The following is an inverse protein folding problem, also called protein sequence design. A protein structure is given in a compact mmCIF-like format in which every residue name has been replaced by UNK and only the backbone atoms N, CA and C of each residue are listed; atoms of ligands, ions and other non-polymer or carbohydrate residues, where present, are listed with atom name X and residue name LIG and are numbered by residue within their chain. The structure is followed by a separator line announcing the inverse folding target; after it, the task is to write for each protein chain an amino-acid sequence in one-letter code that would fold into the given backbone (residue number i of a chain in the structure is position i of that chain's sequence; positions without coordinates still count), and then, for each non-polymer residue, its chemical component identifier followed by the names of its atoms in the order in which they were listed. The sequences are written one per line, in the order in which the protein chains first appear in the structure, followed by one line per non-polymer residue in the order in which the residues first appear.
data_IF_694459794260
#
_entry.id   IF_694459794260
#
_cell.length_a   1.000
_cell.length_b   1.000
_cell.length_c   1.000
_cell.angle_alpha   90.00
_cell.angle_beta   90.00
_cell.angle_gamma   90.00
#
_symmetry.space_group_name_H-M   'P 1'
#
loop_
_entity.id
_entity.type
_entity.pdbx_description
1 polymer ?
#
# COMPACT_ATOMS: atom_id res chain seq x y z
N UNK A 1 -16.82 -21.64 -7.17
CA UNK A 1 -16.81 -22.88 -6.15
C UNK A 1 -15.63 -23.86 -4.95
N UNK A 2 -15.44 -23.08 -3.64
CA UNK A 2 -14.64 -23.67 -2.96
C UNK A 2 -14.22 -24.75 -3.48
N UNK A 3 -13.20 -26.08 -3.58
CA UNK A 3 -13.19 -27.25 -3.73
C UNK A 3 -13.29 -28.05 -2.54
N UNK A 4 -14.01 -29.27 -2.50
CA UNK A 4 -14.62 -29.95 -1.14
C UNK A 4 -13.00 -30.47 -1.36
N UNK A 5 -12.45 -30.09 -0.82
CA UNK A 5 -10.73 -30.57 -0.50
C UNK A 5 -10.39 -30.00 0.84
N UNK A 6 -10.54 -31.09 1.82
CA UNK A 6 -9.78 -31.06 3.37
C UNK A 6 -8.35 -30.30 3.52
N UNK A 7 -7.73 -30.53 2.19
CA UNK A 7 -6.30 -29.58 1.89
C UNK A 7 -6.43 -28.33 1.46
N UNK A 8 -6.85 -28.07 0.72
CA UNK A 8 -7.87 -26.57 0.73
C UNK A 8 -7.84 -25.55 1.74
N UNK A 9 -9.02 -25.84 2.43
CA UNK A 9 -9.25 -25.58 3.58
C UNK A 9 -8.48 -25.55 4.71
N UNK A 10 -7.33 -26.07 4.97
CA UNK A 10 -6.58 -25.98 5.78
C UNK A 10 -5.38 -25.25 5.52
N UNK A 11 -5.21 -25.07 3.76
CA UNK A 11 -4.45 -24.05 3.16
C UNK A 11 -4.99 -22.92 3.72
N UNK A 12 -6.11 -22.61 4.02
CA UNK A 12 -6.69 -21.50 3.83
C UNK A 12 -6.79 -21.07 5.36
N UNK A 13 -6.50 -21.65 6.59
CA UNK A 13 -6.63 -21.47 8.19
C UNK A 13 -5.35 -21.38 8.54
N UNK A 14 -4.14 -22.22 8.13
CA UNK A 14 -3.15 -22.32 8.66
C UNK A 14 -2.24 -21.03 7.70
N UNK A 15 -2.78 -20.76 6.66
CA UNK A 15 -1.89 -19.09 5.81
C UNK A 15 -1.09 -18.95 6.48
N UNK A 16 -1.76 -18.23 8.09
CA UNK A 16 -1.39 -17.58 9.41
C UNK A 16 0.44 -17.90 9.08
N UNK A 17 0.81 -19.44 9.38
CA UNK A 17 1.92 -19.97 10.03
C UNK A 17 3.14 -19.22 9.02
N UNK A 18 2.58 -19.69 7.84
CA UNK A 18 4.30 -19.16 6.66
C UNK A 18 4.13 -17.21 6.72
N UNK A 19 2.90 -16.74 6.77
CA UNK A 19 3.17 -15.31 6.84
C UNK A 19 3.64 -15.04 8.05
N UNK A 20 3.72 -15.69 9.41
CA UNK A 20 4.51 -15.02 10.76
C UNK A 20 5.90 -15.37 10.69
N UNK A 21 6.34 -16.62 9.84
CA UNK A 21 7.45 -17.22 9.59
C UNK A 21 8.10 -16.22 8.77
N UNK A 22 7.79 -15.34 7.63
CA UNK A 22 8.43 -14.68 6.94
C UNK A 22 8.05 -12.87 7.39
N UNK A 23 7.35 -12.73 8.00
CA UNK A 23 7.32 -11.44 9.11
C UNK A 23 8.61 -11.20 10.20
N UNK A 24 8.36 -12.65 10.99
CA UNK A 24 9.80 -13.00 11.90
C UNK A 24 11.10 -12.95 11.38
N UNK A 25 11.12 -13.30 10.19
CA UNK A 25 12.53 -13.17 9.05
C UNK A 25 13.08 -11.94 8.57
N UNK A 26 12.24 -11.38 8.54
CA UNK A 26 11.79 -9.68 8.13
C UNK A 26 12.46 -8.91 8.95
N UNK A 27 11.70 -9.10 10.39
CA UNK A 27 11.83 -8.25 11.76
C UNK A 27 13.33 -8.51 12.15
N UNK A 28 13.86 -9.42 12.12
CA UNK A 28 15.34 -10.34 12.40
C UNK A 28 16.22 -9.39 11.31
N UNK A 29 15.88 -9.17 10.05
CA UNK A 29 17.03 -8.80 9.03
C UNK A 29 17.43 -9.88 8.93
N UNK A 30 17.39 -11.66 8.36
CA UNK A 30 17.84 -12.77 7.94
C UNK A 30 17.83 -12.44 6.58
N UNK A 31 17.23 -12.44 6.20
CA UNK A 31 17.32 -11.77 4.26
C UNK A 31 18.87 -10.96 4.27
N UNK A 32 18.62 -9.76 5.02
CA UNK A 32 20.15 -9.10 5.09
C UNK A 32 21.17 -9.60 5.14
N UNK A 33 21.42 -10.75 6.22
CA UNK A 33 22.22 -11.58 6.37
C UNK A 33 22.77 -12.72 5.73
N UNK A 34 22.04 -13.07 4.54
CA UNK A 34 21.87 -14.25 3.39
C UNK A 34 22.38 -13.59 1.94
N UNK A 35 22.56 -12.46 1.90
CA UNK A 35 23.13 -12.34 0.67
C UNK A 35 24.93 -12.96 0.17
N UNK A 36 25.13 -13.48 1.08
CA UNK A 36 26.33 -14.31 0.85
C UNK A 36 25.81 -15.85 1.58
N UNK A 37 25.99 -16.82 0.93
CA UNK A 37 26.01 -18.79 1.44
C UNK A 37 26.96 -18.26 3.25
N UNK A 38 25.62 -18.49 4.14
CA UNK A 38 25.89 -18.43 5.60
C UNK A 38 25.71 -20.06 6.59
N UNK A 39 26.01 -20.49 7.15
CA UNK A 39 25.41 -21.53 8.08
C UNK A 39 24.81 -20.87 9.25
N UNK A 40 23.70 -21.31 9.73
CA UNK A 40 22.61 -21.05 10.55
C UNK A 40 23.45 -20.68 11.80
N UNK A 41 24.82 -21.33 12.27
CA UNK A 41 25.74 -20.81 13.48
C UNK A 41 26.08 -19.23 13.29
N UNK A 42 26.91 -19.13 11.89
CA UNK A 42 26.91 -17.35 11.78
C UNK A 42 25.80 -16.75 11.47
N UNK A 43 24.13 -16.90 11.68
CA UNK A 43 23.17 -16.58 11.12
C UNK A 43 23.02 -16.02 12.82
N UNK A 44 23.05 -17.14 13.73
CA UNK A 44 22.16 -17.14 14.73
C UNK A 44 23.50 -16.34 15.76
N UNK A 45 25.17 -16.46 15.58
CA UNK A 45 25.55 -15.21 16.29
C UNK A 45 25.12 -13.51 15.50
N UNK A 46 25.55 -13.68 14.40
CA UNK A 46 25.12 -12.33 13.90
C UNK A 46 24.01 -11.66 14.92
N UNK A 47 22.41 -12.40 14.73
CA UNK A 47 21.50 -11.71 15.39
C UNK A 47 21.33 -12.18 16.35
N UNK A 48 22.12 -12.32 17.10
CA UNK A 48 22.18 -12.89 18.54
C UNK A 48 20.71 -13.69 19.47
N UNK A 49 20.69 -14.61 18.32
CA UNK A 49 19.85 -15.61 18.39
C UNK A 49 20.21 -17.06 18.40
N UNK A 50 19.12 -17.86 19.55
CA UNK A 50 19.26 -19.58 19.56
C UNK A 50 19.35 -20.00 18.08
N UNK A 51 20.64 -21.10 18.13
CA UNK A 51 20.80 -21.53 16.81
C UNK A 51 20.51 -22.45 16.96
N UNK A 52 19.29 -23.29 17.41
CA UNK A 52 18.27 -24.69 17.17
C UNK A 52 16.83 -23.50 16.49
N UNK A 53 17.22 -22.77 17.21
CA UNK A 53 15.89 -21.87 16.37
C UNK A 53 16.07 -21.14 15.68
N UNK A 54 16.94 -20.81 14.97
CA UNK A 54 17.40 -20.18 13.63
C UNK A 54 17.21 -21.20 12.76
N UNK A 55 17.86 -22.11 13.04
CA UNK A 55 18.23 -23.35 12.13
C UNK A 55 16.85 -23.89 11.92
N UNK A 56 16.07 -24.07 12.41
CA UNK A 56 14.38 -24.46 12.37
C UNK A 56 13.78 -23.32 11.67
N UNK A 57 13.85 -22.13 11.57
CA UNK A 57 13.68 -20.97 10.61
C UNK A 57 13.88 -20.74 9.52
N UNK A 58 15.65 -21.20 8.95
CA UNK A 58 15.67 -20.97 7.86
C UNK A 58 15.08 -22.40 6.92
N UNK A 59 15.54 -23.61 7.93
CA UNK A 59 14.86 -24.64 7.21
C UNK A 59 13.61 -24.39 6.60
N UNK A 60 12.16 -23.82 7.46
CA UNK A 60 11.29 -23.43 7.03
C UNK A 60 11.00 -22.46 5.82
N UNK A 61 11.99 -21.23 5.84
CA UNK A 61 12.22 -20.17 5.23
C UNK A 61 12.59 -21.19 3.71
N UNK A 62 13.40 -22.11 3.47
CA UNK A 62 13.83 -23.27 2.44
C UNK A 62 13.24 -23.74 2.16
N UNK A 63 11.58 -24.46 3.12
CA UNK A 63 10.45 -25.13 2.39
C UNK A 63 9.51 -24.18 1.70
N UNK A 64 9.56 -23.25 2.52
CA UNK A 64 8.40 -21.98 1.64
C UNK A 64 9.20 -21.44 0.48
N UNK A 65 10.36 -21.46 -0.17
CA UNK A 65 11.04 -21.18 -1.36
C UNK A 65 11.92 -20.11 -1.37
N UNK A 66 11.94 -19.22 -0.18
CA UNK A 66 12.74 -18.01 0.02
C UNK A 66 14.42 -18.33 0.34
N UNK A 67 14.59 -19.08 1.12
CA UNK A 67 16.36 -19.64 1.20
C UNK A 67 16.64 -20.65 0.31
N UNK A 68 17.87 -20.98 -0.43
CA UNK A 68 18.14 -22.17 -0.46
C UNK A 68 19.16 -22.34 0.37
N UNK A 69 19.02 -23.84 0.56
CA UNK A 69 20.02 -24.86 1.49
C UNK A 69 20.95 -25.61 0.37
N UNK A 70 22.45 -25.99 0.84
CA UNK A 70 23.62 -26.38 0.16
C UNK A 70 23.80 -27.53 0.70
N UNK A 71 24.02 -28.33 0.15
CA UNK A 71 24.72 -29.77 0.77
C UNK A 71 25.59 -29.63 2.07
N UNK A 72 26.56 -28.62 1.80
CA UNK A 72 27.07 -28.14 2.90
C UNK A 72 26.27 -27.41 4.23
N UNK A 73 24.85 -27.28 4.55
CA UNK A 73 23.80 -26.40 5.26
C UNK A 73 24.46 -25.37 5.49
N UNK A 74 24.73 -24.68 3.89
CA UNK A 74 25.34 -23.28 3.81
C UNK A 74 23.93 -22.66 3.20
N UNK A 75 23.06 -21.30 4.15
CA UNK A 75 22.01 -20.96 3.51
C UNK A 75 22.46 -19.93 2.94
N UNK A 76 21.47 -19.62 1.10
CA UNK A 76 21.63 -18.03 0.81
C UNK A 76 19.90 -17.80 0.58
N UNK A 77 19.75 -16.32 0.17
CA UNK A 77 18.89 -15.87 -0.58
C UNK A 77 18.69 -16.75 -1.70
N UNK A 78 17.18 -17.01 -1.77
CA UNK A 78 16.53 -16.73 -3.35
C UNK A 78 16.59 -15.57 -4.19
N UNK A 79 16.33 -15.74 -5.91
CA UNK A 79 16.01 -14.68 -6.41
C UNK A 79 15.29 -13.45 -6.08
N UNK A 80 13.85 -13.63 -5.62
CA UNK A 80 13.15 -13.32 -5.01
C UNK A 80 13.21 -12.81 -3.73
N UNK A 81 13.67 -13.19 -2.78
CA UNK A 81 14.19 -12.53 -1.64
C UNK A 81 15.73 -11.53 -1.75
N UNK A 82 16.47 -11.99 -2.66
CA UNK A 82 17.69 -11.27 -2.77
C UNK A 82 16.99 -9.60 -3.37
N UNK A 83 16.12 -9.61 -4.45
CA UNK A 83 15.33 -8.60 -4.82
C UNK A 83 14.48 -7.75 -4.22
N UNK A 84 13.59 -8.71 -3.61
CA UNK A 84 12.63 -7.89 -2.49
C UNK A 84 12.28 -7.83 -1.15
N UNK A 85 13.15 -8.28 -0.39
CA UNK A 85 13.52 -8.60 0.66
C UNK A 85 14.75 -8.20 1.58
N UNK A 86 16.08 -8.21 0.78
CA UNK A 86 17.22 -7.03 0.91
C UNK A 86 16.83 -5.94 1.26
N UNK A 87 17.27 -5.02 2.88
CA UNK A 87 17.31 -3.97 2.73
C UNK A 87 17.82 -3.45 1.39
N UNK A 88 17.35 -1.72 1.10
CA UNK A 88 17.97 -1.10 0.20
C UNK A 88 18.39 -1.51 -1.23
N UNK A 89 17.74 -2.70 -1.87
CA UNK A 89 17.37 -2.97 -3.05
C UNK A 89 15.99 -1.86 -3.48
N UNK A 90 16.29 -1.97 -4.93
CA UNK A 90 15.43 -1.03 -5.64
C UNK A 90 13.72 -1.25 -5.26
N UNK A 91 13.63 -2.40 -5.16
CA UNK A 91 12.28 -2.88 -5.02
C UNK A 91 11.97 -3.24 -3.79
N UNK A 92 12.96 -3.34 -2.78
CA UNK A 92 12.56 -3.88 -1.36
C UNK A 92 11.35 -3.66 -0.96
N UNK A 93 10.78 -4.97 -0.12
CA UNK A 93 9.50 -4.49 0.49
C UNK A 93 9.09 -5.31 1.83
N UNK A 94 10.35 -4.78 2.52
CA UNK A 94 10.33 -4.89 3.76
C UNK A 94 9.51 -4.51 4.47
N UNK A 95 9.33 -3.43 4.56
CA UNK A 95 9.02 -2.30 4.57
C UNK A 95 6.84 -2.74 5.12
N UNK A 96 6.42 -3.05 4.08
CA UNK A 96 5.16 -3.43 3.72
C UNK A 96 4.93 -4.60 4.56
N UNK A 97 6.14 -5.51 4.25
CA UNK A 97 6.06 -6.87 5.67
C UNK A 97 6.18 -6.52 6.82
N UNK A 98 6.89 -5.46 7.17
CA UNK A 98 6.87 -5.07 8.92
C UNK A 98 5.06 -4.45 8.85
N UNK A 99 4.91 -4.06 8.09
CA UNK A 99 3.23 -3.21 8.23
C UNK A 99 2.10 -4.29 8.79
N UNK A 100 2.43 -5.60 7.85
CA UNK A 100 1.78 -6.27 8.16
C UNK A 100 1.45 -7.10 9.08
N UNK A 101 2.79 -7.09 9.95
CA UNK A 101 2.57 -7.41 11.69
C UNK A 101 2.30 -6.47 12.37
N UNK A 102 1.88 -5.26 12.12
CA UNK A 102 0.46 -4.17 12.85
C UNK A 102 -0.69 -4.95 12.42
N UNK A 103 -0.66 -5.09 11.00
CA UNK A 103 -1.84 -5.65 10.67
C UNK A 103 -2.26 -7.38 11.39
N UNK A 104 -1.61 -8.02 11.49
CA UNK A 104 -1.38 -8.98 12.60
C UNK A 104 -2.37 -9.03 13.68
N UNK A 105 -1.62 -7.70 14.38
CA UNK A 105 -2.21 -7.17 15.97
C UNK A 105 -3.93 -7.45 15.72
N UNK A 106 -3.87 -6.21 15.30
CA UNK A 106 -5.39 -5.46 14.59
C UNK A 106 -6.59 -6.55 14.32
N UNK A 107 -6.05 -7.58 13.64
CA UNK A 107 -6.82 -9.07 12.98
C UNK A 107 -7.11 -10.09 14.01
N UNK A 108 -6.21 -9.71 14.89
CA UNK A 108 -6.14 -10.39 16.65
C UNK A 108 -7.39 -10.28 17.38
N UNK A 109 -8.10 -9.05 16.97
CA UNK A 109 -9.09 -8.04 17.70
C UNK A 109 -10.48 -8.44 16.83
N UNK A 110 -10.66 -9.53 15.97
CA UNK A 110 -11.38 -9.01 14.73
C UNK A 110 -12.91 -9.46 15.68
N UNK A 111 -12.90 -10.66 16.40
CA UNK A 111 -13.82 -11.04 17.15
C UNK A 111 -14.55 -9.59 17.73
N UNK A 112 -13.95 -9.05 18.42
CA UNK A 112 -14.58 -7.22 19.45
C UNK A 112 -14.59 -7.01 17.71
N UNK A 113 -14.56 -6.62 17.21
CA UNK A 113 -15.20 -5.71 16.10
C UNK A 113 -16.19 -6.31 15.26
N UNK A 114 -16.32 -7.37 15.23
CA UNK A 114 -17.99 -7.86 14.38
C UNK A 114 -18.77 -7.81 15.67
N UNK A 115 -18.64 -7.96 17.20
CA UNK A 115 -19.28 -8.01 17.99
C UNK A 115 -20.04 -6.28 18.42
N UNK A 116 -18.96 -5.47 18.10
CA UNK A 116 -19.06 -4.10 18.51
C UNK A 116 -19.35 -2.80 17.48
N UNK A 117 -18.78 -3.30 15.86
CA UNK A 117 -19.07 -3.16 14.63
C UNK A 117 -17.46 -1.61 15.16
N UNK A 118 -16.91 -1.85 16.11
CA UNK A 118 -15.64 -0.59 16.13
C UNK A 118 -14.36 -0.99 15.81
N UNK A 119 -13.22 -0.35 15.18
CA UNK A 119 -11.81 -0.75 15.15
C UNK A 119 -11.40 -1.36 16.38
N UNK A 120 -10.39 -2.31 16.30
CA UNK A 120 -9.64 -2.50 17.47
C UNK A 120 -8.47 -2.30 17.53
N UNK A 121 -7.28 -1.83 16.35
CA UNK A 121 -6.58 -0.82 16.49
C UNK A 121 -5.85 -1.31 17.82
N UNK A 122 -5.19 -2.12 17.85
CA UNK A 122 -4.40 -3.08 18.58
C UNK A 122 -2.95 -2.45 18.26
N UNK A 123 -2.51 -2.43 17.26
CA UNK A 123 -0.90 -2.13 16.68
C UNK A 123 -1.18 -0.87 15.87
N UNK A 124 -0.10 -0.09 16.59
CA UNK A 124 0.39 1.10 15.44
C UNK A 124 1.79 0.99 15.16
N UNK A 125 2.61 1.11 14.17
CA UNK A 125 3.54 1.60 13.63
C UNK A 125 3.38 2.20 11.83
N UNK A 126 3.25 4.01 12.13
CA UNK A 126 3.25 4.74 11.08
C UNK A 126 4.54 4.61 10.33
N UNK A 127 5.59 4.71 10.43
CA UNK A 127 6.56 5.07 9.54
C UNK A 127 6.77 3.58 8.93
N UNK A 128 6.55 2.12 9.71
CA UNK A 128 6.29 0.76 8.66
C UNK A 128 4.98 1.35 7.84
N UNK A 129 3.63 1.93 8.17
CA UNK A 129 2.67 2.00 7.12
C UNK A 129 2.81 2.95 6.13
N UNK A 130 3.48 4.09 6.05
CA UNK A 130 4.41 4.73 4.74
C UNK A 130 5.36 4.62 4.10
N UNK A 131 6.17 3.79 4.95
CA UNK A 131 7.21 3.18 3.90
C UNK A 131 6.96 2.31 3.33
N UNK A 132 5.79 1.09 4.30
CA UNK A 132 5.87 -0.14 2.95
C UNK A 132 4.59 0.47 1.97
N UNK A 133 4.08 1.48 2.28
CA UNK A 133 3.15 1.92 1.13
C UNK A 133 3.84 2.69 -0.19
N UNK A 134 5.15 3.39 0.16
CA UNK A 134 5.82 3.18 -1.00
C UNK A 134 7.08 1.87 -1.33
N UNK A 135 7.32 1.05 -0.55
CA UNK A 135 7.61 0.01 -1.25
C UNK A 135 6.95 -0.66 -2.57
N UNK A 136 5.25 -0.84 -1.65
CA UNK A 136 4.17 -1.13 -2.86
C UNK A 136 3.99 -0.49 -3.89
N UNK A 137 3.73 1.14 -3.46
CA UNK A 137 3.39 1.81 -5.00
C UNK A 137 4.47 1.75 -6.01
N UNK A 138 5.83 1.61 -5.63
CA UNK A 138 7.12 1.76 -6.75
C UNK A 138 6.32 0.84 -7.84
N UNK A 139 6.13 -0.31 -7.48
CA UNK A 139 5.77 -1.35 -8.40
C UNK A 139 4.76 -1.01 -9.39
N UNK A 140 3.87 -0.17 -9.41
CA UNK A 140 2.43 0.20 -9.74
C UNK A 140 2.95 1.56 -10.73
N UNK A 141 3.90 2.57 -10.37
CA UNK A 141 3.67 3.90 -10.67
C UNK A 141 3.66 3.98 -11.75
N UNK A 142 4.79 3.17 -12.47
CA UNK A 142 4.44 3.08 -14.13
C UNK A 142 3.35 2.88 -14.65
N UNK A 143 2.30 2.18 -14.60
CA UNK A 143 1.11 1.46 -14.94
C UNK A 143 0.00 3.01 -14.64
N UNK A 144 0.11 3.01 -13.37
CA UNK A 144 -0.29 4.60 -12.97
C UNK A 144 -0.35 5.50 -13.99
N UNK A 145 1.08 6.32 -13.88
CA UNK A 145 1.30 7.36 -14.94
C UNK A 145 0.88 7.20 -16.23
N UNK A 146 1.07 6.09 -16.87
CA UNK A 146 0.40 6.12 -18.07
C UNK A 146 -0.77 5.64 -18.21
N UNK A 147 -1.47 5.21 -17.39
CA UNK A 147 -3.17 5.00 -17.46
C UNK A 147 -3.97 6.58 -17.45
N UNK A 148 -3.10 7.31 -16.59
CA UNK A 148 -3.61 8.66 -16.46
C UNK A 148 -3.49 9.62 -17.64
N UNK A 149 -2.37 9.40 -18.52
CA UNK A 149 -2.07 10.37 -19.56
C UNK A 149 -1.80 11.50 -19.97
N UNK A 150 -0.67 11.61 -18.84
CA UNK A 150 -0.13 13.07 -18.56
C UNK A 150 -0.18 14.16 -19.63
N UNK A 151 -0.48 14.29 -21.24
CA UNK A 151 -0.46 15.34 -21.50
C UNK A 151 -1.20 16.19 -21.18
N UNK A 152 -0.80 17.41 -21.38
CA UNK A 152 -1.09 19.06 -21.09
C UNK A 152 -0.89 19.27 -19.20
N UNK A 153 -0.72 18.27 -18.32
CA UNK A 153 -0.78 18.44 -17.18
C UNK A 153 0.85 19.09 -16.77
N UNK A 154 0.69 20.27 -15.83
CA UNK A 154 1.64 20.94 -15.33
C UNK A 154 1.80 21.03 -14.48
N UNK A 155 0.62 21.09 -13.34
CA UNK A 155 0.47 21.36 -12.02
C UNK A 155 -0.44 20.14 -12.02
N UNK A 156 -0.03 19.67 -10.31
CA UNK A 156 -0.72 18.24 -9.72
C UNK A 156 -0.80 18.11 -8.43
N UNK A 157 -1.71 17.84 -7.99
CA UNK A 157 -1.95 17.58 -6.33
C UNK A 157 -2.41 16.28 -5.82
N UNK A 158 -1.29 14.93 -4.66
CA UNK A 158 -1.49 13.79 -4.70
C UNK A 158 -1.84 14.11 -3.65
N UNK A 159 -3.15 13.95 -2.75
CA UNK A 159 -3.90 14.06 -2.11
C UNK A 159 -4.21 12.68 -1.67
N UNK A 160 -3.10 13.08 -0.23
CA UNK A 160 -3.22 12.07 0.88
C UNK A 160 -2.29 11.08 0.08
N UNK A 161 -0.59 11.73 -0.71
CA UNK A 161 0.13 11.43 -0.96
C UNK A 161 0.94 10.31 -0.45
N UNK A 162 0.81 10.24 1.14
CA UNK A 162 1.63 9.47 1.80
C UNK A 162 3.30 9.54 1.85
N UNK A 163 3.90 8.36 1.44
CA UNK A 163 5.40 8.66 1.00
C UNK A 163 5.71 9.66 0.13
N UNK A 164 4.93 10.30 -0.92
CA UNK A 164 5.09 11.10 -2.15
C UNK A 164 5.39 10.07 -2.96
N UNK A 165 5.39 8.80 -3.15
CA UNK A 165 5.90 8.15 -4.62
C UNK A 165 5.19 8.34 -5.52
N UNK A 166 4.04 8.31 -5.93
CA UNK A 166 3.23 8.52 -6.93
C UNK A 166 3.83 10.03 -7.55
N UNK A 167 3.88 11.21 -6.37
CA UNK A 167 4.19 12.86 -6.50
C UNK A 167 5.88 12.79 -7.57
N UNK A 168 6.56 12.00 -6.86
CA UNK A 168 8.04 11.69 -7.48
C UNK A 168 8.21 11.40 -8.40
N UNK A 169 6.95 10.24 -9.08
CA UNK A 169 7.01 9.49 -10.27
C UNK A 169 6.24 10.80 -11.36
N UNK A 170 5.81 11.79 -10.88
CA UNK A 170 4.87 12.96 -11.81
C UNK A 170 6.44 14.10 -12.28
N UNK A 171 6.99 14.05 -11.18
CA UNK A 171 7.84 15.30 -10.95
C UNK A 171 9.11 15.02 -11.81
N UNK A 172 9.42 13.42 -11.82
CA UNK A 172 10.40 12.89 -12.79
C UNK A 172 10.17 13.15 -14.22
N UNK A 173 8.78 13.16 -14.51
CA UNK A 173 8.29 13.73 -15.55
C UNK A 173 7.67 15.47 -16.32
N UNK A 174 8.13 16.10 -15.82
CA UNK A 174 8.48 17.15 -15.55
C UNK A 174 7.30 18.12 -15.17
N UNK A 175 6.48 17.65 -14.18
CA UNK A 175 5.11 18.40 -13.67
C UNK A 175 5.30 18.79 -12.21
N UNK A 176 5.12 19.79 -11.96
CA UNK A 176 5.17 20.36 -10.59
C UNK A 176 3.95 19.44 -9.82
N UNK A 177 4.38 18.79 -8.64
CA UNK A 177 3.95 18.06 -7.57
C UNK A 177 3.49 19.48 -6.32
N UNK A 178 2.34 18.89 -5.97
CA UNK A 178 2.27 19.10 -4.50
C UNK A 178 1.78 17.94 -3.26
N UNK A 179 2.49 17.12 -2.44
CA UNK A 179 2.43 16.15 -1.42
C UNK A 179 1.06 17.31 -0.65
N UNK A 180 0.01 16.51 -0.37
CA UNK A 180 -0.64 16.80 0.82
C UNK A 180 -1.22 15.76 1.27
N UNK A 181 -0.57 15.81 3.01
CA UNK A 181 -1.22 14.51 4.04
C UNK A 181 -1.06 14.77 5.72
N UNK A 182 -1.18 14.39 6.56
CA UNK A 182 -0.61 14.78 7.84
C UNK A 182 0.75 14.95 7.78
N UNK A 183 0.90 16.46 9.24
CA UNK A 183 2.06 16.61 9.41
C UNK A 183 3.01 15.74 9.71
N UNK A 184 2.65 14.72 10.17
CA UNK A 184 3.52 13.07 10.48
C UNK A 184 4.33 12.47 8.86
N UNK A 185 2.84 12.71 8.31
CA UNK A 185 2.76 11.80 7.03
C UNK A 185 4.09 12.69 6.29
N UNK A 186 3.84 14.17 5.96
CA UNK A 186 4.59 15.01 5.48
C UNK A 186 6.08 14.84 5.99
N UNK A 187 6.29 14.61 7.34
CA UNK A 187 7.58 14.55 7.60
C UNK A 187 8.62 13.48 6.94
N UNK A 188 7.85 12.16 6.40
CA UNK A 188 8.30 11.17 6.15
C UNK A 188 8.53 11.16 4.89
N UNK A 189 7.55 11.98 3.50
CA UNK A 189 7.55 12.29 2.92
C UNK A 189 8.82 12.55 2.11
N UNK A 190 9.14 14.07 2.88
CA UNK A 190 10.42 14.92 3.02
C UNK A 190 11.48 14.33 3.08
N UNK A 191 11.68 13.24 3.29
CA UNK A 191 12.85 12.59 3.72
C UNK A 191 12.96 11.22 2.76
N UNK A 192 11.77 10.90 1.72
CA UNK A 192 11.79 9.98 0.56
C UNK A 192 12.06 10.90 -0.36
N UNK A 193 11.34 12.21 -0.49
CA UNK A 193 11.47 12.80 -1.90
C UNK A 193 13.12 13.08 -1.72
N UNK A 194 13.71 13.81 -0.54
CA UNK A 194 15.26 14.07 -0.32
C UNK A 194 16.04 12.86 -1.11
N UNK A 195 16.14 11.24 -0.56
CA UNK A 195 16.45 10.54 -0.80
C UNK A 195 16.48 9.90 -2.29
N UNK A 196 15.48 10.07 -2.82
CA UNK A 196 15.12 10.09 -4.46
C UNK A 196 15.27 11.16 -4.94
N UNK A 197 16.44 11.91 -4.66
CA UNK A 197 16.56 13.35 -5.02
C UNK A 197 15.29 14.30 -6.36
N UNK A 198 14.60 13.91 -6.10
CA UNK A 198 13.57 14.54 -6.51
C UNK A 198 13.20 16.06 -6.51
N UNK A 199 13.32 16.87 -7.49
CA UNK A 199 12.92 18.10 -7.82
C UNK A 199 11.45 18.42 -8.04
N UNK A 200 10.81 19.92 -7.92
CA UNK A 200 9.70 20.38 -8.23
C UNK A 200 8.18 19.57 -7.69
N UNK A 201 8.53 19.47 -5.74
CA UNK A 201 7.31 18.99 -5.05
C UNK A 201 7.49 19.87 -4.00
N UNK A 202 6.13 20.48 -3.95
CA UNK A 202 5.68 21.46 -2.34
C UNK A 202 5.09 19.70 -2.33
N UNK A 203 4.90 20.67 -0.53
CA UNK A 203 4.20 20.18 0.18
C UNK A 203 3.66 20.54 1.41
N UNK A 204 1.91 20.15 1.49
CA UNK A 204 1.01 21.05 2.22
C UNK A 204 0.92 20.00 3.44
N UNK A 205 1.13 20.21 4.99
CA UNK A 205 0.73 19.47 6.19
C UNK A 205 -0.71 19.93 6.94
N UNK A 206 -1.88 19.05 6.73
CA UNK A 206 -2.83 19.35 7.33
C UNK A 206 -4.17 18.27 7.06
N UNK A 207 -5.21 18.12 7.68
CA UNK A 207 -6.20 17.28 7.53
C UNK A 207 -7.10 18.24 6.03
N UNK A 208 -7.17 17.35 5.22
CA UNK A 208 -7.68 17.54 4.11
C UNK A 208 -9.46 17.45 4.12
N UNK A 209 -10.04 17.28 4.91
CA UNK A 209 -11.28 17.36 5.13
C UNK A 209 -11.63 18.24 5.58
N UNK A 210 -10.49 19.60 6.59
CA UNK A 210 -11.10 20.89 7.11
C UNK A 210 -10.32 22.03 6.39
N UNK A 211 -8.95 21.53 6.01
CA UNK A 211 -7.73 22.58 6.01
C UNK A 211 -7.68 22.93 4.05
N UNK A 212 -7.79 24.06 3.49
CA UNK A 212 -7.49 24.34 1.97
C UNK A 212 -6.61 23.47 1.58
N UNK A 213 -6.72 22.79 0.59
CA UNK A 213 -6.06 22.26 0.06
C UNK A 213 -5.15 22.30 -1.53
N UNK A 214 -5.43 23.96 -1.38
CA UNK A 214 -4.82 24.84 -2.48
C UNK A 214 -5.94 24.43 -3.83
N UNK A 215 -5.64 25.47 -4.98
CA UNK A 215 -6.18 25.74 -6.24
C UNK A 215 -5.05 25.76 -7.05
N UNK A 216 -5.95 25.50 -8.36
CA UNK A 216 -4.80 25.72 -9.57
C UNK A 216 -4.13 24.09 -9.68
N UNK A 217 -4.88 23.25 -9.97
CA UNK A 217 -4.37 22.26 -10.23
C UNK A 217 -4.84 21.69 -11.62
N UNK A 218 -4.17 20.88 -12.59
CA UNK A 218 -4.40 20.35 -14.10
C UNK A 218 -5.05 19.07 -13.95
N UNK A 219 -4.49 18.03 -12.43
CA UNK A 219 -4.26 16.90 -12.01
C UNK A 219 -4.45 17.15 -10.50
N UNK A 220 -5.78 16.28 -9.80
CA UNK A 220 -5.90 15.73 -8.36
C UNK A 220 -5.65 14.17 -8.88
N UNK A 221 -4.71 13.57 -8.07
CA UNK A 221 -5.17 12.67 -7.61
C UNK A 221 -5.28 11.72 -5.82
N UNK A 222 -5.97 11.30 -5.76
CA UNK A 222 -6.47 10.51 -5.00
C UNK A 222 -6.58 9.05 -4.74
N UNK A 223 -4.91 8.54 -4.54
CA UNK A 223 -4.66 7.25 -4.46
C UNK A 223 -5.04 6.42 -3.03
N UNK A 224 -5.62 5.38 -3.31
CA UNK A 224 -6.16 4.47 -2.00
C UNK A 224 -6.15 5.30 -0.97
N UNK A 225 -7.47 5.82 -0.92
CA UNK A 225 -7.56 6.57 0.44
C UNK A 225 -9.57 7.20 0.72
N UNK A 226 -10.11 6.38 -0.26
CA UNK A 226 -11.91 6.42 -0.25
C UNK A 226 -11.66 5.29 0.55
N UNK A 227 -11.34 4.04 0.32
CA UNK A 227 -11.51 3.04 1.54
C UNK A 227 -11.45 3.14 3.14
N UNK A 228 -10.87 4.46 3.39
CA UNK A 228 -10.60 4.65 4.66
C UNK A 228 -11.95 5.58 5.21
N UNK A 229 -12.69 6.24 4.38
CA UNK A 229 -13.69 7.02 4.92
C UNK A 229 -14.80 6.44 4.57
N UNK A 230 -16.48 7.22 4.88
CA UNK A 230 -17.33 6.52 4.50
C UNK A 230 -18.13 7.22 3.07
N UNK A 231 -18.95 6.99 1.97
CA UNK A 231 -19.62 7.87 1.06
C UNK A 231 -19.67 9.09 1.15
N UNK A 232 -20.08 9.47 2.46
CA UNK A 232 -20.43 11.06 2.45
C UNK A 232 -18.87 12.16 2.50
N UNK A 233 -18.56 11.66 3.23
CA UNK A 233 -16.65 11.92 3.32
C UNK A 233 -16.13 12.23 2.05
N UNK A 234 -16.55 10.96 1.34
CA UNK A 234 -15.91 10.41 0.45
C UNK A 234 -16.15 11.98 -0.85
N UNK A 235 -17.68 11.89 -0.87
CA UNK A 235 -18.73 12.96 -1.64
C UNK A 235 -17.81 14.13 -1.55
N UNK A 236 -18.00 14.56 0.17
CA UNK A 236 -17.45 16.25 0.20
C UNK A 236 -16.18 16.11 -0.16
N UNK A 237 -14.66 15.18 -0.36
CA UNK A 237 -14.05 15.24 -0.73
C UNK A 237 -13.82 15.59 -2.23
N UNK A 238 -14.52 14.84 -2.76
CA UNK A 238 -14.36 14.74 -4.31
C UNK A 238 -15.00 16.12 -4.66
N UNK A 239 -15.83 16.93 -4.21
CA UNK A 239 -16.57 18.29 -4.54
C UNK A 239 -15.46 19.23 -4.39
N UNK A 240 -14.89 19.28 -2.69
CA UNK A 240 -13.31 20.34 -2.76
C UNK A 240 -12.37 20.21 -3.78
N UNK A 241 -12.27 18.54 -4.35
CA UNK A 241 -10.99 18.53 -5.27
C UNK A 241 -11.73 19.55 -6.26
N UNK A 242 -12.87 19.00 -6.82
CA UNK A 242 -13.35 19.82 -8.29
C UNK A 242 -13.15 21.21 -8.09
N UNK A 243 -13.58 21.75 -7.02
CA UNK A 243 -13.34 22.93 -6.49
C UNK A 243 -12.00 23.48 -7.22
N UNK A 244 -10.97 22.91 -6.44
CA UNK A 244 -9.53 23.17 -6.49
C UNK A 244 -8.96 22.92 -7.79
N UNK A 245 -9.46 22.46 -8.72
CA UNK A 245 -8.73 21.78 -10.59
C UNK A 245 -8.96 23.38 -11.02
N UNK A 246 -8.74 23.35 -12.18
CA UNK A 246 -8.42 23.99 -13.08
C UNK A 246 -9.57 23.63 -14.26
N UNK A 247 -10.49 24.89 -15.07
CA UNK A 247 -11.14 24.11 -15.92
C UNK A 247 -10.50 23.25 -16.85
N UNK A 248 -11.17 22.29 -17.65
CA UNK A 248 -10.45 21.21 -18.46
C UNK A 248 -9.79 20.33 -16.73
N UNK A 249 -9.26 20.26 -16.07
CA UNK A 249 -8.56 19.80 -15.20
C UNK A 249 -9.27 18.18 -14.72
N UNK A 250 -8.20 17.20 -13.93
CA UNK A 250 -8.83 15.98 -14.11
C UNK A 250 -8.72 15.57 -12.35
N UNK A 251 -9.75 14.74 -12.01
CA UNK A 251 -9.45 14.08 -11.04
C UNK A 251 -8.73 12.69 -11.28
N UNK A 252 -8.03 11.72 -10.65
CA UNK A 252 -7.98 10.52 -10.57
C UNK A 252 -7.95 10.01 -9.31
N UNK A 253 -8.80 8.93 -9.08
CA UNK A 253 -9.39 8.47 -7.85
C UNK A 253 -8.74 6.99 -8.41
N UNK A 254 -7.78 6.27 -7.63
CA UNK A 254 -7.32 5.28 -7.59
C UNK A 254 -7.66 3.79 -6.77
N UNK A 255 -8.46 3.05 -6.87
CA UNK A 255 -8.73 2.23 -5.45
C UNK A 255 -8.34 0.74 -5.87
N UNK A 256 -8.48 -0.32 -4.89
CA UNK A 256 -8.67 -1.54 -5.05
C UNK A 256 -9.71 -2.19 -5.86
N UNK A 257 -9.19 -3.15 -6.68
CA UNK A 257 -10.71 -3.02 -7.69
C UNK A 257 -11.73 -4.42 -7.14
N UNK A 258 -13.09 -3.67 -6.98
CA UNK A 258 -13.78 -4.93 -5.88
C UNK A 258 -15.31 -4.98 -6.91
N UNK A 259 -15.79 -6.40 -7.27
CA UNK A 259 -17.02 -6.03 -8.41
C UNK A 259 -18.38 -5.14 -7.15
N UNK A 260 -19.45 -4.98 -8.18
CA UNK A 260 -20.68 -4.66 -7.11
C UNK A 260 -21.22 -5.09 -6.41
N UNK A 261 -21.16 -6.19 -5.76
CA UNK A 261 -21.49 -7.41 -5.15
C UNK A 261 -20.69 -7.64 -3.86
N UNK A 262 -19.81 -6.60 -4.03
CA UNK A 262 -18.73 -6.61 -3.01
C UNK A 262 -17.73 -8.30 -2.64
N UNK A 263 -17.55 -8.95 -3.35
CA UNK A 263 -17.18 -10.41 -3.16
C UNK A 263 -16.02 -10.67 -3.96
N UNK A 264 -15.68 -10.20 -5.06
CA UNK A 264 -14.50 -10.41 -5.69
C UNK A 264 -13.95 -9.14 -6.56
N UNK A 265 -12.19 -9.52 -6.89
CA UNK A 265 -11.52 -10.63 -6.07
C UNK A 265 -11.53 -10.67 -4.56
N UNK A 266 -11.04 -11.73 -4.47
CA UNK A 266 -11.03 -12.19 -2.76
C UNK A 266 -10.50 -11.26 -2.03
N UNK A 267 -9.32 -11.28 -2.62
CA UNK A 267 -8.29 -10.04 -1.74
C UNK A 267 -8.80 -8.59 -1.34
N UNK A 268 -9.58 -8.31 -2.05
CA UNK A 268 -10.12 -6.70 -2.18
C UNK A 268 -11.64 -7.00 -0.85
N UNK A 269 -11.97 -8.36 -1.23
CA UNK A 269 -13.03 -8.18 -0.36
C UNK A 269 -12.28 -8.81 1.24
N UNK A 270 -10.83 -9.48 1.40
CA UNK A 270 -10.57 -9.35 2.28
C UNK A 270 -9.96 -8.35 3.10
N UNK A 271 -9.45 -7.36 2.05
CA UNK A 271 -8.88 -5.85 2.46
C UNK A 271 -9.89 -5.10 2.61
N UNK A 272 -11.58 -5.13 2.70
CA UNK A 272 -12.16 -4.52 2.85
C UNK A 272 -12.58 -5.18 4.60
N UNK A 273 -12.21 -6.43 5.09
CA UNK A 273 -12.36 -6.55 6.55
C UNK A 273 -11.08 -5.82 7.11
N UNK A 274 -9.66 -5.76 6.30
CA UNK A 274 -8.92 -4.48 7.19
C UNK A 274 -9.04 -3.43 7.71
N UNK A 275 -9.76 -2.54 6.22
CA UNK A 275 -10.60 -1.08 6.84
C UNK A 275 -11.59 -1.71 7.86
N UNK A 276 -12.39 -2.56 7.96
CA UNK A 276 -13.16 -2.33 9.13
C UNK A 276 -12.24 -2.76 10.51
N UNK A 277 -11.19 -3.61 10.46
CA UNK A 277 -10.44 -3.35 11.73
C UNK A 277 -9.65 -2.60 11.91
N UNK A 278 -9.66 -1.68 10.49
CA UNK A 278 -8.38 -0.51 10.97
C UNK A 278 -8.62 1.23 10.94
N UNK A 279 -10.22 1.16 10.50
CA UNK A 279 -10.98 2.99 10.60
C UNK A 279 -12.20 2.71 11.22
N UNK A 280 -12.61 3.82 11.12
CA UNK A 280 -14.32 3.47 11.98
C UNK A 280 -15.51 3.41 10.82
N UNK A 281 -15.04 3.61 9.25
CA UNK A 281 -16.21 3.70 8.47
C UNK A 281 -15.75 3.28 7.24
N UNK A 282 -14.45 2.69 7.39
CA UNK A 282 -13.92 2.65 5.62
C UNK A 282 -14.40 1.28 5.19
N UNK A 283 -14.46 1.18 4.13
CA UNK A 283 -14.67 -0.40 3.05
C UNK A 283 -13.87 -0.28 1.77
N UNK A 284 -14.01 -1.26 1.16
CA UNK A 284 -13.61 -1.35 -0.39
C UNK A 284 -15.25 -0.49 -1.02
N UNK A 285 -15.22 0.24 -2.01
CA UNK A 285 -15.78 0.58 -2.83
C UNK A 285 -15.78 -0.12 -4.33
N UNK A 286 -16.93 -0.27 -5.00
CA UNK A 286 -16.42 -0.67 -6.18
C UNK A 286 -16.24 0.75 -7.28
N UNK A 287 -15.63 0.42 -8.50
CA UNK A 287 -16.02 1.31 -9.15
C UNK A 287 -16.63 2.41 -9.68
N UNK A 288 -18.10 1.59 -9.96
CA UNK A 288 -19.36 1.95 -10.38
C UNK A 288 -19.93 3.03 -9.04
N UNK A 289 -19.75 2.68 -7.51
CA UNK A 289 -19.73 3.93 -6.58
C UNK A 289 -19.17 5.08 -6.46
N UNK A 290 -17.91 4.64 -7.11
CA UNK A 290 -17.45 5.94 -7.04
C UNK A 290 -17.03 6.92 -8.63
N UNK A 291 -17.46 6.15 -9.27
CA UNK A 291 -17.99 6.58 -10.94
C UNK A 291 -19.31 7.85 -10.44
N UNK A 292 -20.46 6.89 -9.80
CA UNK A 292 -21.56 7.89 -9.20
C UNK A 292 -21.53 8.98 -8.61
N UNK A 293 -20.32 8.95 -7.73
CA UNK A 293 -19.69 10.29 -6.46
C UNK A 293 -19.05 10.91 -7.35
N UNK A 294 -18.23 10.73 -8.42
CA UNK A 294 -18.04 11.69 -9.14
C UNK A 294 -18.84 12.47 -10.87
N UNK A 295 -20.01 11.32 -10.57
CA UNK A 295 -20.98 12.03 -11.16
C UNK A 295 -21.61 13.37 -10.61
N UNK A 296 -22.21 12.56 -9.05
CA UNK A 296 -22.73 13.29 -8.22
C UNK A 296 -22.60 15.24 -7.36
N UNK A 297 -21.03 14.85 -7.83
CA UNK A 297 -20.04 16.07 -7.50
C UNK A 297 -19.80 16.84 -9.17
N UNK A 298 -20.20 16.75 -10.03
CA UNK A 298 -20.44 17.05 -11.15
C UNK A 298 -19.12 17.24 -12.17
N UNK A 299 -18.50 15.91 -12.08
CA UNK A 299 -17.59 15.87 -13.12
C UNK A 299 -18.20 15.24 -14.46
N UNK A 300 -17.42 15.11 -15.71
CA UNK A 300 -17.83 14.76 -16.87
C UNK A 300 -16.96 13.64 -17.51
N UNK A 301 -17.26 13.04 -18.56
CA UNK A 301 -15.84 11.83 -18.86
C UNK A 301 -15.63 10.93 -18.16
N UNK A 302 -16.51 10.31 -17.36
CA UNK A 302 -15.85 9.44 -16.50
C UNK A 302 -15.55 8.30 -17.23
N UNK A 303 -14.17 8.08 -16.87
CA UNK A 303 -13.73 6.67 -17.64
C UNK A 303 -13.00 5.78 -16.62
N UNK A 304 -13.21 4.52 -16.46
CA UNK A 304 -12.60 3.11 -15.49
C UNK A 304 -11.59 2.71 -16.52
N UNK A 305 -10.71 2.89 -15.57
CA UNK A 305 -9.59 1.54 -15.84
C UNK A 305 -9.14 0.48 -15.38
N UNK A 306 -9.31 -0.84 -15.73
CA UNK A 306 -8.42 -1.77 -14.84
C UNK A 306 -6.99 -1.64 -15.11
N UNK A 307 -6.31 -2.02 -14.03
CA UNK A 307 -4.50 -1.73 -13.62
C UNK A 307 -4.30 -3.09 -12.90
N UNK A 308 -3.27 -3.70 -13.35
CA UNK A 308 -3.09 -5.18 -12.43
C UNK A 308 -3.79 -5.86 -11.19
N UNK A 309 -3.37 -4.59 -9.81
CA UNK A 309 -3.60 -4.75 -8.93
C UNK A 309 -4.68 -3.74 -8.42
N UNK A 310 -4.91 -2.39 -9.39
CA UNK A 310 -6.38 -0.96 -8.58
C UNK A 310 -6.69 -1.43 -10.25
N UNK A 311 -8.10 -0.30 -10.08
CA UNK A 311 -8.69 0.31 -10.73
C UNK A 311 -8.33 2.00 -10.42
N UNK A 312 -8.63 2.74 -11.49
CA UNK A 312 -7.91 4.30 -11.81
C UNK A 312 -9.39 4.50 -12.34
N UNK A 313 -10.20 5.21 -11.61
CA UNK A 313 -11.56 6.65 -12.27
C UNK A 313 -11.31 7.83 -12.30
N UNK A 314 -11.44 7.96 -13.37
CA UNK A 314 -10.91 9.46 -14.03
C UNK A 314 -12.28 10.11 -14.26
N UNK A 315 -12.59 11.69 -14.13
CA UNK A 315 -12.97 12.45 -14.28
C UNK A 315 -12.26 13.67 -14.81
N UNK A 316 -13.48 14.68 -15.76
CA UNK A 316 -13.15 16.12 -16.02
C UNK A 316 -14.01 17.07 -15.86
N UNK A 317 -13.33 18.01 -15.01
CA UNK A 317 -13.81 19.29 -14.74
C UNK A 317 -14.47 19.88 -15.70
N UNK A 318 -15.86 20.18 -16.14
CA UNK A 318 -16.00 20.86 -17.45
C UNK A 318 -16.85 21.91 -16.46
#
# INVERSE_FOLDING_TARGET
MATDKPAELRRLYLGFTSSRVILTANNLGIFDNLKEASSALEIAKKLKTDLRATRILLDALTGIGLVSKNKNSLYRNMPISSKYLVKNAPLYQGDIIKHASTMWQNFSGLDDVLKTGKPARRGFDHEAFIMGMHNLTILRTEALTKAIALKGIKNMLDLGGGPGTNAIAMAQKGIKATIFDMPETIRIAKKVVKKEGAKNIDFIAGDFHVDSIGSGYDLILVSQIAHAYSEKENIALLDKCRQSLNQGGRIAVQEFPINDNMTAPANSALFAVNMLVGTEKGRCYSPNEIKEWLRKTGFKNIEIKHLPETVLIIGIKK
#
